data_IF_668964367696
#
_entry.id   IF_668964367696
#
_cell.length_a   1.000
_cell.length_b   1.000
_cell.length_c   1.000
_cell.angle_alpha   90.00
_cell.angle_beta   90.00
_cell.angle_gamma   90.00
#
_symmetry.space_group_name_H-M   'P 1'
#
loop_
_entity.id
_entity.type
_entity.pdbx_description
1 polymer ?
#
# COMPACT_ATOMS: atom_id res chain seq x y z
N UNK A 1 -2.16 -3.52 4.91
CA UNK A 1 -2.53 -4.05 3.18
C UNK A 1 -3.93 -5.10 3.26
N UNK A 2 -4.37 -5.41 4.36
CA UNK A 2 -5.56 -6.26 4.06
C UNK A 2 -6.77 -5.84 3.83
N UNK A 3 -6.70 -4.23 4.01
CA UNK A 3 -8.58 -3.84 3.42
C UNK A 3 -8.15 -3.29 1.84
N UNK A 4 -6.55 -3.18 1.47
CA UNK A 4 -6.38 -2.67 0.14
C UNK A 4 -6.74 -4.58 -0.58
N UNK A 5 -5.84 -5.33 -0.10
CA UNK A 5 -6.49 -5.98 -0.97
C UNK A 5 -7.65 -6.81 -0.85
N UNK A 6 -8.34 -7.10 -0.27
CA UNK A 6 -9.67 -7.26 0.30
C UNK A 6 -10.69 -6.52 -0.76
N UNK A 7 -10.43 -5.35 -0.97
CA UNK A 7 -10.88 -4.62 -1.69
C UNK A 7 -10.56 -4.49 -3.49
N UNK A 8 -9.92 -5.80 -3.96
CA UNK A 8 -9.27 -6.08 -4.88
C UNK A 8 -8.14 -5.45 -5.77
N UNK A 9 -7.18 -4.65 -5.05
CA UNK A 9 -6.28 -3.55 -5.25
C UNK A 9 -4.85 -4.50 -4.48
N UNK A 10 -3.64 -4.50 -5.55
CA UNK A 10 -2.61 -4.72 -5.46
C UNK A 10 -1.19 -4.01 -5.91
N UNK A 11 -0.22 -3.67 -5.27
CA UNK A 11 0.80 -3.01 -5.40
C UNK A 11 0.77 -1.80 -4.96
N UNK A 12 0.40 -2.00 -3.46
CA UNK A 12 -0.02 -0.72 -3.03
C UNK A 12 1.30 -0.03 -2.32
N UNK A 13 1.18 1.10 -3.09
CA UNK A 13 2.73 2.56 -2.29
C UNK A 13 2.50 3.51 -1.95
N UNK A 14 2.89 3.78 -1.33
CA UNK A 14 2.95 5.54 -0.44
C UNK A 14 4.22 6.06 -0.93
N UNK A 15 3.95 7.19 -1.45
CA UNK A 15 5.35 7.75 -2.18
C UNK A 15 4.81 9.40 -1.12
N UNK A 16 6.24 10.01 -0.90
CA UNK A 16 6.24 11.28 -0.83
C UNK A 16 7.10 11.93 -1.49
N UNK A 17 6.97 13.35 -1.14
CA UNK A 17 7.54 14.93 -2.50
C UNK A 17 6.93 14.32 -4.07
N UNK A 18 5.80 13.56 -4.22
CA UNK A 18 5.92 13.01 -5.38
C UNK A 18 5.17 13.72 -6.49
N UNK A 19 5.06 14.26 -7.69
CA UNK A 19 4.53 14.52 -8.81
C UNK A 19 2.79 14.09 -8.49
N UNK A 20 1.39 14.75 -7.66
CA UNK A 20 0.06 13.99 -7.75
C UNK A 20 -0.73 14.15 -8.42
N UNK A 21 -0.03 14.95 -10.19
CA UNK A 21 -0.79 14.36 -10.68
C UNK A 21 -0.46 13.61 -12.55
N UNK A 22 1.10 13.57 -12.18
CA UNK A 22 1.46 12.97 -12.99
C UNK A 22 1.10 11.35 -13.34
N UNK A 23 1.00 11.51 -14.65
CA UNK A 23 0.13 10.43 -14.58
C UNK A 23 -1.36 9.74 -14.27
N UNK A 24 -1.63 10.53 -13.46
CA UNK A 24 -3.31 10.24 -13.73
C UNK A 24 -4.55 10.75 -14.14
N UNK A 25 -5.36 10.03 -14.79
CA UNK A 25 -6.09 9.92 -15.68
C UNK A 25 -7.45 11.46 -15.60
N UNK A 26 -6.84 12.28 -14.57
CA UNK A 26 -7.94 13.32 -13.79
C UNK A 26 -6.74 14.51 -14.13
N UNK A 27 -5.68 14.68 -15.25
CA UNK A 27 -4.86 15.61 -15.68
C UNK A 27 -5.42 16.78 -15.83
N UNK A 28 -5.30 18.31 -14.96
CA UNK A 28 -6.06 19.54 -14.99
C UNK A 28 -5.07 19.98 -14.65
N UNK A 29 -5.58 21.56 -14.12
CA UNK A 29 -4.56 22.76 -13.89
C UNK A 29 -3.81 22.44 -12.66
N UNK A 30 -3.93 21.50 -11.72
CA UNK A 30 -3.35 21.41 -10.59
C UNK A 30 -1.62 20.79 -11.20
N UNK A 31 -1.33 20.03 -12.55
CA UNK A 31 -0.48 19.53 -12.67
C UNK A 31 0.54 20.74 -12.76
N UNK A 32 -0.03 21.83 -13.64
CA UNK A 32 0.99 23.17 -13.83
C UNK A 32 1.24 23.73 -12.55
N UNK A 33 0.97 23.60 -11.61
CA UNK A 33 0.93 24.40 -10.12
C UNK A 33 2.36 23.40 -9.68
N UNK A 34 3.02 22.07 -9.97
CA UNK A 34 3.93 20.98 -9.76
C UNK A 34 4.04 20.77 -7.91
N UNK A 35 2.09 20.62 -7.93
CA UNK A 35 2.16 20.05 -6.14
C UNK A 35 2.66 19.02 -5.64
N UNK A 36 3.69 18.52 -5.32
CA UNK A 36 4.51 17.57 -4.26
C UNK A 36 3.91 17.41 -3.31
N UNK A 37 3.51 16.33 -3.46
CA UNK A 37 2.45 15.41 -2.14
C UNK A 37 2.52 14.10 -1.50
N UNK A 38 2.05 13.82 -0.82
CA UNK A 38 1.71 12.50 -0.54
C UNK A 38 0.48 11.74 -1.74
N UNK A 39 1.04 10.39 -2.31
CA UNK A 39 0.40 9.72 -2.92
C UNK A 39 0.17 8.49 -2.58
N UNK A 40 -1.16 7.78 -2.77
CA UNK A 40 -1.43 6.61 -2.12
C UNK A 40 -2.12 5.42 -3.83
N UNK A 41 -1.03 4.75 -4.19
CA UNK A 41 -1.52 4.11 -5.37
C UNK A 41 -1.63 2.69 -5.08
N UNK A 42 -2.42 2.20 -5.70
CA UNK A 42 -2.43 0.71 -5.95
C UNK A 42 -3.27 0.08 -7.05
N UNK A 43 -3.34 -0.55 -7.70
CA UNK A 43 -3.25 -1.45 -9.08
C UNK A 43 -4.61 -2.26 -8.76
N UNK A 44 -5.71 -2.10 -9.40
CA UNK A 44 -6.84 -2.77 -9.74
C UNK A 44 -5.74 -4.57 -10.02
N UNK A 45 -6.33 -5.32 -9.50
CA UNK A 45 -5.85 -7.08 -9.51
C UNK A 45 -6.56 -7.00 -11.59
N UNK A 46 -5.70 -7.97 -12.24
CA UNK A 46 -6.39 -8.62 -13.55
C UNK A 46 -7.12 -9.87 -13.48
N UNK A 47 -6.83 -10.37 -12.39
CA UNK A 47 -7.47 -11.70 -12.19
C UNK A 47 -7.56 -12.52 -10.73
N UNK A 48 -8.14 -13.31 -10.39
CA UNK A 48 -8.23 -13.85 -8.96
C UNK A 48 -7.28 -14.62 -8.29
N UNK A 49 -6.39 -15.06 -8.88
CA UNK A 49 -5.21 -15.80 -8.70
C UNK A 49 -4.14 -15.20 -8.34
N UNK A 50 -4.29 -13.75 -9.32
CA UNK A 50 -3.09 -12.40 -8.62
C UNK A 50 -3.73 -12.00 -7.17
N UNK A 51 -4.63 -11.45 -6.97
CA UNK A 51 -5.59 -11.17 -5.90
C UNK A 51 -5.26 -12.65 -4.69
N UNK A 52 -5.26 -13.82 -4.98
CA UNK A 52 -4.79 -14.55 -4.01
C UNK A 52 -3.48 -14.74 -3.79
N UNK A 53 -2.90 -14.68 -4.21
CA UNK A 53 -1.42 -14.75 -4.19
C UNK A 53 -0.88 -13.71 -3.39
N UNK A 54 -2.12 -12.48 -4.04
CA UNK A 54 -1.47 -10.87 -2.81
C UNK A 54 -1.86 -11.13 -1.45
N UNK A 55 -3.49 -11.88 -1.16
CA UNK A 55 -3.99 -11.98 -0.32
C UNK A 55 -2.59 -12.94 1.28
N UNK A 56 -2.56 -14.08 0.24
CA UNK A 56 -1.07 -15.06 1.22
C UNK A 56 -0.19 -14.93 1.00
N UNK A 57 0.76 -13.67 0.36
CA UNK A 57 1.98 -13.01 0.52
C UNK A 57 1.51 -12.14 2.04
N UNK A 58 0.09 -11.79 2.31
CA UNK A 58 -0.24 -10.64 3.08
C UNK A 58 0.33 -11.42 4.33
N UNK A 59 -0.87 -12.92 4.46
CA UNK A 59 -1.07 -13.46 5.77
C UNK A 59 0.40 -14.46 6.07
N UNK A 60 1.08 -14.48 5.38
CA UNK A 60 2.31 -14.79 5.73
C UNK A 60 3.13 -13.73 6.15
N UNK A 61 3.43 -12.10 6.25
CA UNK A 61 3.74 -11.58 6.30
C UNK A 61 3.58 -11.07 7.87
N UNK A 62 2.41 -10.76 8.63
CA UNK A 62 2.08 -11.08 9.60
C UNK A 62 2.19 -12.24 10.43
N UNK A 63 2.20 -13.56 10.38
CA UNK A 63 2.75 -14.67 11.14
C UNK A 63 4.07 -14.56 11.55
N UNK A 64 4.79 -13.91 10.89
CA UNK A 64 6.75 -13.48 10.82
C UNK A 64 6.52 -12.81 12.04
N UNK A 65 5.77 -11.97 12.72
CA UNK A 65 5.60 -10.93 13.59
C UNK A 65 5.23 -10.81 14.91
N UNK A 66 5.36 -12.13 15.73
CA UNK A 66 4.95 -12.04 16.90
C UNK A 66 6.39 -13.31 17.52
N UNK A 67 6.83 -12.40 18.39
CA UNK A 67 8.45 -12.86 19.29
C UNK A 67 9.42 -11.55 19.60
N UNK A 68 9.37 -10.60 20.82
CA UNK A 68 9.54 -11.23 21.84
C UNK A 68 9.39 -10.58 23.13
N UNK A 69 8.19 -9.85 23.63
CA UNK A 69 7.89 -8.72 24.70
C UNK A 69 8.22 -9.61 26.25
N UNK A 70 9.82 -9.22 26.63
CA UNK A 70 10.77 -10.19 27.30
C UNK A 70 10.12 -8.87 28.76
N UNK A 71 9.61 -9.70 29.70
CA UNK A 71 9.10 -9.49 30.86
C UNK A 71 10.34 -8.68 31.21
N UNK A 72 10.28 -7.49 31.11
CA UNK A 72 11.48 -6.80 32.52
C UNK A 72 10.50 -6.53 33.90
N UNK A 73 11.16 -7.69 34.42
CA UNK A 73 10.48 -7.38 35.98
C UNK A 73 11.97 -6.54 36.36
N UNK A 74 11.59 -5.41 36.70
CA UNK A 74 12.40 -4.59 37.89
C UNK A 74 11.99 -4.59 39.33
N UNK A 75 13.34 -4.76 39.82
CA UNK A 75 13.89 -4.95 41.54
C UNK A 75 13.17 -3.65 41.93
#
# INVERSE_FOLDING_TARGET
>A
MATVVAAGFVDFEITWRKDVFGGAPQAGSAENFGTLGINFRARKTTDEEELAAALAAWSCEISNGTGEDGERERV
#
